data_IF_119524589122
#
_entry.id   IF_119524589122
#
_cell.length_a   1.000
_cell.length_b   1.000
_cell.length_c   1.000
_cell.angle_alpha   90.00
_cell.angle_beta   90.00
_cell.angle_gamma   90.00
#
_symmetry.space_group_name_H-M   'P 1'
#
loop_
_entity.id
_entity.type
_entity.pdbx_description
1 polymer ?
#
# COMPACT_ATOMS: atom_id res chain seq x y z
N UNK A 1 29.96 26.32 -58.35
CA UNK A 1 28.91 27.42 -57.55
C UNK A 1 29.05 26.77 -56.09
N UNK A 2 29.97 27.98 -55.66
CA UNK A 2 30.58 28.62 -54.64
C UNK A 2 29.23 29.67 -53.95
N UNK A 3 28.77 28.79 -52.60
CA UNK A 3 28.19 30.29 -51.72
C UNK A 3 28.29 28.91 -50.78
N UNK A 4 28.84 29.45 -49.42
CA UNK A 4 28.42 29.08 -48.13
C UNK A 4 27.87 30.41 -47.75
N UNK A 5 26.70 30.77 -46.64
CA UNK A 5 25.98 31.87 -46.17
C UNK A 5 26.03 31.32 -44.71
N UNK A 6 26.28 31.72 -43.77
CA UNK A 6 25.98 31.44 -42.01
C UNK A 6 24.72 32.60 -42.32
N UNK A 7 23.95 32.39 -41.56
CA UNK A 7 22.84 32.96 -40.71
C UNK A 7 22.46 32.09 -39.33
N UNK A 8 23.29 32.13 -38.50
CA UNK A 8 22.46 32.72 -37.24
C UNK A 8 20.92 32.55 -36.97
N UNK A 9 20.86 31.82 -35.95
CA UNK A 9 20.48 31.81 -34.50
C UNK A 9 18.99 32.36 -34.35
N UNK A 10 17.60 31.66 -34.44
CA UNK A 10 16.39 31.72 -33.81
C UNK A 10 16.45 30.47 -33.38
N UNK A 11 15.42 30.42 -31.77
CA UNK A 11 15.11 29.36 -31.15
C UNK A 11 13.62 29.79 -31.74
N UNK A 12 12.95 28.54 -31.96
CA UNK A 12 11.29 28.46 -31.97
C UNK A 12 11.13 26.85 -31.44
N UNK A 13 10.52 27.34 -30.15
CA UNK A 13 9.95 26.42 -29.09
C UNK A 13 8.27 26.38 -30.07
N UNK A 14 8.62 25.21 -30.39
CA UNK A 14 7.59 24.65 -30.86
C UNK A 14 7.70 22.91 -30.11
N UNK A 15 6.56 22.17 -29.11
CA UNK A 15 5.28 22.20 -28.94
C UNK A 15 5.02 21.70 -29.17
N UNK A 16 3.96 20.61 -27.91
CA UNK A 16 3.57 19.11 -28.67
C UNK A 16 4.07 18.09 -28.88
N UNK A 17 4.66 17.54 -27.44
CA UNK A 17 5.15 15.99 -27.80
C UNK A 17 5.19 15.46 -26.48
N UNK A 18 3.63 15.36 -26.33
CA UNK A 18 3.35 13.90 -25.20
C UNK A 18 3.97 13.32 -23.94
N UNK A 19 3.55 14.75 -23.15
CA UNK A 19 4.23 14.48 -21.47
C UNK A 19 3.01 14.34 -20.78
N UNK A 20 1.82 13.69 -21.35
CA UNK A 20 0.83 13.17 -20.25
C UNK A 20 1.47 12.16 -19.62
N UNK A 21 2.40 12.75 -18.69
CA UNK A 21 2.47 12.10 -17.92
C UNK A 21 1.48 11.61 -17.08
N UNK A 22 0.77 10.77 -17.50
CA UNK A 22 -0.23 10.07 -16.46
C UNK A 22 0.16 10.08 -15.24
N UNK A 23 -0.48 10.67 -14.42
CA UNK A 23 -0.65 10.38 -13.29
C UNK A 23 -1.56 9.59 -13.05
N UNK A 24 -1.06 8.45 -12.68
CA UNK A 24 -1.18 6.71 -12.16
C UNK A 24 -1.19 6.96 -10.90
N UNK A 25 -2.51 7.47 -10.28
CA UNK A 25 -3.33 7.56 -9.11
C UNK A 25 -3.18 5.90 -9.60
N UNK A 26 -2.48 5.35 -8.98
CA UNK A 26 -3.18 3.96 -8.49
C UNK A 26 -4.38 4.13 -6.94
N UNK A 27 -5.16 3.91 -7.75
CA UNK A 27 -6.45 3.90 -6.31
C UNK A 27 -5.99 2.71 -5.11
N UNK A 28 -4.72 2.96 -4.50
CA UNK A 28 -4.86 2.47 -2.94
C UNK A 28 -5.70 2.96 -1.96
N UNK A 29 -6.41 3.85 -2.16
CA UNK A 29 -7.50 3.78 -1.05
C UNK A 29 -8.46 2.38 -1.12
N UNK A 30 -8.54 1.69 -0.37
CA UNK A 30 -9.75 0.78 -0.43
C UNK A 30 -11.07 0.86 0.30
N UNK A 31 -11.92 0.66 -0.27
CA UNK A 31 -13.69 0.98 0.21
C UNK A 31 -13.63 -0.06 1.30
N UNK A 32 -13.77 0.59 3.02
CA UNK A 32 -14.30 0.06 3.41
C UNK A 32 -15.38 -1.45 4.09
N UNK A 33 -16.78 -0.64 3.07
CA UNK A 33 -17.93 -1.58 2.98
C UNK A 33 -17.48 -3.29 1.74
N UNK A 34 -16.26 -2.79 0.78
CA UNK A 34 -15.69 -3.73 0.28
C UNK A 34 -15.54 -5.47 1.58
N UNK A 35 -14.73 -4.88 2.77
CA UNK A 35 -14.43 -6.03 3.66
C UNK A 35 -15.76 -6.16 4.91
N UNK A 36 -16.96 -5.31 4.93
CA UNK A 36 -17.24 -5.24 5.76
C UNK A 36 -17.45 -6.98 6.15
N UNK A 37 -18.10 -7.55 5.40
CA UNK A 37 -18.23 -9.09 5.55
C UNK A 37 -17.57 -10.38 6.21
N UNK A 38 -16.47 -9.67 5.85
CA UNK A 38 -15.02 -10.61 6.32
C UNK A 38 -14.54 -10.37 7.79
N UNK A 39 -15.01 -8.71 7.71
CA UNK A 39 -14.63 -8.34 9.54
C UNK A 39 -15.50 -8.41 10.66
N UNK A 40 -16.99 -8.70 10.29
CA UNK A 40 -18.40 -8.79 10.99
C UNK A 40 -17.65 -9.98 12.26
N UNK A 41 -17.24 -10.84 11.64
CA UNK A 41 -17.08 -11.66 12.58
C UNK A 41 -15.57 -12.18 13.26
N UNK A 42 -14.95 -11.03 13.25
CA UNK A 42 -13.55 -11.30 13.63
C UNK A 42 -13.19 -9.82 14.65
N UNK A 43 -12.45 -10.94 15.76
CA UNK A 43 -12.60 -10.28 16.94
C UNK A 43 -10.77 -9.31 16.83
N UNK A 44 -9.59 -9.75 15.78
CA UNK A 44 -8.34 -8.87 16.46
C UNK A 44 -8.15 -8.88 14.76
N UNK A 45 -8.09 -7.88 14.34
CA UNK A 45 -7.54 -7.18 13.05
C UNK A 45 -6.55 -5.91 12.77
N UNK A 46 -5.66 -5.82 11.71
CA UNK A 46 -4.69 -4.43 11.71
C UNK A 46 -5.90 -3.90 10.58
N UNK A 47 -6.07 -2.07 10.58
CA UNK A 47 -5.93 -1.59 9.95
C UNK A 47 -4.88 -1.13 9.17
N UNK A 48 -4.30 -1.11 7.88
CA UNK A 48 -3.71 -0.66 7.04
C UNK A 48 -4.32 1.20 6.58
N UNK A 49 -3.53 1.92 6.69
CA UNK A 49 -3.41 3.49 6.39
C UNK A 49 -2.35 3.67 5.30
N UNK A 50 -2.15 4.43 4.33
CA UNK A 50 -1.22 5.54 3.30
C UNK A 50 -1.49 6.71 3.36
N UNK A 51 -0.89 7.94 4.18
CA UNK A 51 -1.34 9.07 4.22
C UNK A 51 -3.07 9.37 4.71
N UNK A 52 -2.91 8.89 5.79
CA UNK A 52 -4.39 8.54 6.49
C UNK A 52 -5.68 7.96 5.55
N UNK A 53 -5.39 7.31 4.65
CA UNK A 53 -6.51 6.76 3.55
C UNK A 53 -6.31 5.23 3.95
N UNK A 54 -7.35 4.66 3.76
CA UNK A 54 -7.57 3.21 4.20
C UNK A 54 -6.74 2.45 2.81
N UNK A 55 -6.18 1.59 3.26
CA UNK A 55 -5.59 0.86 1.84
C UNK A 55 -5.89 -1.03 2.07
N UNK A 56 -6.15 -0.97 3.15
CA UNK A 56 -6.05 -2.98 3.65
C UNK A 56 -6.15 -3.21 4.97
N UNK A 57 -6.91 -4.79 5.31
CA UNK A 57 -6.57 -5.40 6.45
C UNK A 57 -6.17 -6.02 6.49
N UNK A 58 -5.15 -6.30 7.94
CA UNK A 58 -4.21 -7.66 7.69
C UNK A 58 -5.34 -8.09 9.19
N UNK A 59 -5.43 -9.56 8.51
CA UNK A 59 -6.84 -10.48 9.12
C UNK A 59 -6.00 -11.84 9.56
N UNK A 60 -5.69 -12.27 10.16
CA UNK A 60 -4.55 -13.92 11.23
C UNK A 60 -4.77 -14.52 9.65
N UNK A 61 -3.67 -14.71 8.84
CA UNK A 61 -3.35 -15.06 7.72
C UNK A 61 -3.65 -14.70 6.16
N UNK A 62 -4.63 -13.37 5.90
CA UNK A 62 -4.65 -13.02 4.88
C UNK A 62 -4.63 -11.37 4.73
N UNK A 63 -3.38 -10.93 3.87
CA UNK A 63 -3.58 -9.16 3.74
C UNK A 63 -5.13 -9.33 2.59
N UNK A 64 -6.10 -8.53 2.84
CA UNK A 64 -7.15 -7.71 2.34
C UNK A 64 -6.31 -6.73 1.77
N UNK A 65 -6.95 -5.95 0.41
CA UNK A 65 -6.79 -4.94 -0.41
C UNK A 65 -7.01 -5.05 -1.32
N UNK A 66 -7.69 -3.92 -2.12
CA UNK A 66 -8.11 -3.27 -3.34
C UNK A 66 -7.23 -3.49 -4.67
N UNK A 67 -7.89 -4.70 -5.86
CA UNK A 67 -6.73 -4.27 -6.98
C UNK A 67 -7.97 -4.60 -7.75
N UNK A 68 -7.96 -3.62 -8.55
CA UNK A 68 -8.82 -2.95 -10.01
C UNK A 68 -10.43 -3.22 -9.38
N UNK A 69 -10.60 -2.41 -8.28
CA UNK A 69 -11.73 -2.26 -7.93
C UNK A 69 -12.53 -2.97 -7.20
N UNK A 70 -11.86 -4.55 -6.73
CA UNK A 70 -12.19 -5.46 -5.99
C UNK A 70 -11.64 -6.01 -4.91
N UNK A 71 -12.36 -6.57 -3.95
CA UNK A 71 -11.59 -6.90 -2.60
C UNK A 71 -11.06 -8.47 -3.42
N UNK A 72 -9.48 -8.21 -2.81
CA UNK A 72 -8.37 -9.54 -3.17
C UNK A 72 -7.84 -10.09 -1.70
N UNK A 73 -7.83 -10.94 -1.05
CA UNK A 73 -6.98 -11.69 0.05
C UNK A 73 -6.07 -12.45 -0.57
N UNK A 74 -5.53 -11.63 -0.44
CA UNK A 74 -3.80 -11.78 -0.43
C UNK A 74 -3.43 -12.98 0.89
N UNK A 75 -3.02 -13.88 1.06
CA UNK A 75 -2.69 -15.17 1.76
C UNK A 75 -1.16 -14.94 2.61
N UNK A 76 -0.97 -15.06 3.40
CA UNK A 76 0.18 -15.08 4.29
C UNK A 76 1.64 -15.97 3.64
N UNK A 77 2.49 -15.21 3.56
CA UNK A 77 3.76 -16.68 3.13
C UNK A 77 4.62 -15.91 4.67
N UNK A 78 4.41 -15.43 5.58
CA UNK A 78 5.23 -15.30 6.93
C UNK A 78 4.37 -15.93 8.26
N UNK A 79 5.30 -16.49 8.92
CA UNK A 79 4.73 -16.66 10.31
C UNK A 79 4.87 -15.41 11.51
N UNK A 80 4.53 -14.18 11.20
CA UNK A 80 5.06 -13.10 11.67
C UNK A 80 3.51 -12.55 11.81
N UNK A 81 2.98 -11.86 12.63
CA UNK A 81 2.12 -10.84 13.02
C UNK A 81 2.53 -9.12 13.38
N UNK A 82 1.37 -8.72 13.52
CA UNK A 82 1.60 -7.40 14.05
C UNK A 82 2.30 -6.69 15.23
N UNK A 83 3.51 -6.37 15.16
CA UNK A 83 4.17 -6.24 16.67
C UNK A 83 4.99 -7.17 16.93
N UNK A 84 5.13 -7.88 16.04
CA UNK A 84 6.78 -8.92 16.72
C UNK A 84 7.79 -8.33 16.01
N UNK A 85 7.57 -7.06 15.57
CA UNK A 85 8.71 -6.26 14.78
C UNK A 85 9.73 -7.27 13.35
N UNK A 86 9.47 -8.68 12.94
CA UNK A 86 9.28 -8.84 11.77
C UNK A 86 8.92 -8.42 10.96
N UNK A 87 9.26 -8.21 9.25
CA UNK A 87 8.83 -8.83 8.07
C UNK A 87 7.84 -9.57 7.99
N UNK A 88 6.67 -9.15 7.34
CA UNK A 88 5.48 -9.77 6.89
C UNK A 88 5.36 -9.58 5.31
N UNK A 89 5.03 -10.73 4.88
CA UNK A 89 4.63 -11.41 3.67
C UNK A 89 3.41 -11.90 3.05
N UNK A 90 3.54 -11.57 2.12
CA UNK A 90 1.75 -12.04 1.24
C UNK A 90 1.93 -11.91 -0.02
N UNK A 91 1.69 -13.32 -0.19
CA UNK A 91 1.61 -13.63 -1.89
C UNK A 91 0.11 -14.60 -2.26
N UNK A 92 -0.50 -13.80 -3.41
CA UNK A 92 -1.22 -15.05 -3.84
C UNK A 92 -1.71 -13.54 -5.12
N UNK A 93 -2.49 -14.55 -6.41
CA UNK A 93 -3.45 -13.76 -7.37
C UNK A 93 -2.77 -13.14 -7.66
N UNK A 94 -1.50 -12.96 -8.12
CA UNK A 94 -0.25 -12.63 -8.71
C UNK A 94 0.03 -10.60 -8.38
N UNK A 95 -0.22 -10.77 -7.12
CA UNK A 95 0.45 -9.72 -5.88
C UNK A 95 1.54 -10.25 -4.76
N UNK A 96 2.26 -9.66 -5.03
CA UNK A 96 3.36 -9.86 -3.73
C UNK A 96 3.66 -8.28 -2.99
N UNK A 97 3.55 -8.82 -1.81
CA UNK A 97 3.41 -7.80 -0.92
C UNK A 97 4.34 -7.88 0.18
N UNK A 98 5.55 -7.17 0.65
CA UNK A 98 6.07 -7.04 1.60
C UNK A 98 6.19 -5.64 2.62
N UNK A 99 5.74 -6.00 4.20
CA UNK A 99 5.39 -5.14 5.07
C UNK A 99 6.65 -4.82 6.16
N UNK A 100 7.39 -3.91 6.32
CA UNK A 100 8.61 -3.93 6.92
C UNK A 100 8.42 -3.00 8.02
N UNK A 101 7.98 -3.62 9.55
CA UNK A 101 8.10 -2.44 10.54
C UNK A 101 9.32 -2.28 10.57
N UNK A 102 9.24 -0.29 11.18
CA UNK A 102 10.21 0.15 11.50
C UNK A 102 10.03 0.81 12.88
N UNK A 103 8.99 0.82 13.48
CA UNK A 103 8.54 1.33 14.96
C UNK A 103 7.24 0.87 15.18
N UNK A 104 6.75 0.49 16.84
CA UNK A 104 5.38 -0.16 17.12
C UNK A 104 5.63 0.90 18.53
N UNK A 105 4.52 1.14 18.95
CA UNK A 105 3.95 1.33 20.30
C UNK A 105 3.05 0.71 20.80
N UNK A 106 2.75 -0.13 22.02
CA UNK A 106 1.60 -1.24 22.95
C UNK A 106 0.84 -0.62 23.50
N UNK A 107 -0.57 -0.56 23.77
CA UNK A 107 -0.94 0.01 24.82
C UNK A 107 -1.65 -1.57 25.23
N UNK A 108 -2.05 -1.75 26.37
CA UNK A 108 -2.80 -2.63 26.58
C UNK A 108 -3.92 -2.14 27.64
N UNK A 109 -5.56 -2.33 27.82
CA UNK A 109 -6.38 -1.42 28.87
C UNK A 109 -6.67 -2.95 29.34
N UNK A 110 -6.39 -2.52 30.80
CA UNK A 110 -7.06 -3.90 31.68
C UNK A 110 -8.44 -2.85 32.42
N UNK A 111 -9.84 -3.86 31.65
CA UNK A 111 -11.08 -3.76 32.44
C UNK A 111 -12.26 -4.02 31.13
N UNK A 112 -11.48 -3.90 30.08
CA UNK A 112 -12.41 -4.16 28.92
C UNK A 112 -10.80 -4.87 27.93
N UNK A 113 -11.19 -5.98 27.90
CA UNK A 113 -9.79 -6.69 26.83
C UNK A 113 -9.89 -6.30 25.76
N UNK A 114 -9.00 -5.07 25.67
CA UNK A 114 -8.26 -4.34 24.39
C UNK A 114 -6.90 -4.17 24.26
N UNK A 115 -6.47 -4.92 23.11
CA UNK A 115 -5.40 -4.78 22.87
C UNK A 115 -4.95 -4.28 21.56
N UNK A 116 -4.44 -3.03 21.91
CA UNK A 116 -3.59 -2.17 20.78
C UNK A 116 -2.27 -1.91 19.93
N UNK A 117 -2.43 -1.93 18.65
CA UNK A 117 -0.72 -1.94 18.00
C UNK A 117 -0.87 -0.96 17.00
N UNK A 118 -0.09 0.48 17.34
CA UNK A 118 0.51 1.30 16.47
C UNK A 118 1.53 0.72 16.06
N UNK A 119 2.02 0.62 14.66
CA UNK A 119 2.86 0.52 13.97
C UNK A 119 3.60 1.25 12.45
N UNK A 120 4.47 1.75 12.55
CA UNK A 120 4.77 2.29 11.33
C UNK A 120 5.71 1.43 10.82
N UNK A 121 5.27 1.18 9.17
CA UNK A 121 6.10 0.59 8.17
C UNK A 121 6.47 0.91 7.22
N UNK A 122 7.16 0.10 6.26
CA UNK A 122 7.24 0.49 4.68
C UNK A 122 6.44 -0.83 3.93
N UNK A 123 5.78 -0.71 3.58
CA UNK A 123 5.37 -2.00 2.34
C UNK A 123 5.69 -1.28 0.73
N UNK A 124 5.88 -2.78 0.39
CA UNK A 124 6.45 -2.84 -0.79
C UNK A 124 5.62 -3.56 -1.51
N UNK A 125 4.98 -3.41 -2.67
CA UNK A 125 3.80 -3.96 -4.06
C UNK A 125 4.32 -4.03 -4.94
N UNK A 126 4.17 -5.54 -5.07
CA UNK A 126 4.30 -5.61 -6.64
C UNK A 126 3.61 -6.88 -7.01
N UNK A 127 2.84 -5.79 -8.39
CA UNK A 127 1.52 -6.39 -8.97
C UNK A 127 1.70 -6.14 -10.64
N UNK A 128 2.06 -7.31 -10.98
CA UNK A 128 2.11 -7.48 -12.70
C UNK A 128 3.55 -6.82 -12.81
N UNK A 129 4.44 -7.25 -12.14
CA UNK A 129 5.74 -7.18 -12.30
C UNK A 129 6.05 -5.38 -11.98
N UNK A 130 5.10 -4.45 -11.35
CA UNK A 130 5.34 -3.38 -11.26
C UNK A 130 5.67 -2.73 -9.72
N UNK A 131 6.71 -2.64 -9.05
CA UNK A 131 7.05 -2.41 -8.05
C UNK A 131 7.06 -0.80 -7.84
N UNK A 132 5.77 -0.76 -6.81
CA UNK A 132 5.64 0.08 -5.38
C UNK A 132 5.99 0.24 -4.17
N UNK A 133 6.23 1.46 -3.29
CA UNK A 133 6.68 1.43 -2.12
C UNK A 133 6.07 2.29 -1.36
N UNK A 134 5.64 2.62 0.05
CA UNK A 134 4.53 3.32 0.43
C UNK A 134 4.85 2.93 2.03
N UNK A 135 4.72 4.19 2.82
CA UNK A 135 4.52 4.06 4.55
C UNK A 135 3.79 3.37 4.48
N UNK A 136 3.07 3.28 5.68
CA UNK A 136 1.76 2.58 6.36
C UNK A 136 2.16 3.12 8.02
N UNK A 137 0.59 3.32 8.29
CA UNK A 137 0.76 3.47 9.42
C UNK A 137 -0.55 1.97 9.84
N UNK A 138 -0.42 1.00 10.67
CA UNK A 138 -0.96 -0.05 10.87
C UNK A 138 -1.17 -0.02 12.48
N UNK A 139 -2.72 0.19 12.81
CA UNK A 139 -3.52 0.19 13.88
C UNK A 139 -4.03 -1.33 13.67
N UNK A 140 -3.16 -2.12 14.66
CA UNK A 140 -3.91 -3.33 15.25
C UNK A 140 -4.77 -3.25 16.43
N UNK A 141 -6.18 -3.80 16.48
CA UNK A 141 -7.27 -3.93 17.59
C UNK A 141 -7.56 -5.19 17.78
N UNK A 142 -7.68 -5.71 19.21
CA UNK A 142 -8.19 -6.97 18.92
C UNK A 142 -9.23 -6.83 20.67
N UNK A 143 -10.70 -7.19 20.36
CA UNK A 143 -11.39 -7.19 21.44
C UNK A 143 -12.08 -8.24 21.30
#
# INVERSE_FOLDING_TARGET
MKRYANLIKTCVVAGFCCAVSAVWAVDIPMDSKLAAGRLEAKTCYATLKNKGKLVGYELNGDLLMSSAGRLVAVPSSSSHDVGDGKPRRYQGGGLDVEIKPLSDEKTETIKNITYTIKEHAVAILIEKGKRRRFRLDVLFNCS
#
